data_IF_801421498521
#
_entry.id   IF_801421498521
#
_cell.length_a   1.000
_cell.length_b   1.000
_cell.length_c   1.000
_cell.angle_alpha   90.00
_cell.angle_beta   90.00
_cell.angle_gamma   90.00
#
_symmetry.space_group_name_H-M   'P 1'
#
loop_
_entity.id
_entity.type
_entity.pdbx_description
1 polymer ?
#
# COMPACT_ATOMS: atom_id res chain seq x y z
N UNK A 1 19.25 -23.62 15.72
CA UNK A 1 18.94 -22.73 14.46
C UNK A 1 17.14 -22.89 14.52
N UNK A 2 16.51 -21.81 15.54
CA UNK A 2 14.99 -22.09 15.31
C UNK A 2 14.66 -21.32 14.04
N UNK A 3 14.20 -22.00 12.76
CA UNK A 3 13.57 -20.92 11.90
C UNK A 3 12.11 -20.81 11.66
N UNK A 4 12.51 -19.48 12.86
CA UNK A 4 11.13 -18.81 13.40
C UNK A 4 9.98 -18.67 12.67
N UNK A 5 9.00 -18.72 12.47
CA UNK A 5 7.67 -18.47 11.99
C UNK A 5 7.27 -17.41 11.71
N UNK A 6 7.48 -17.06 10.26
CA UNK A 6 7.83 -15.34 10.40
C UNK A 6 6.31 -14.66 10.45
N UNK A 7 6.30 -13.42 11.34
CA UNK A 7 5.10 -13.12 12.18
C UNK A 7 4.36 -12.58 10.95
N UNK A 8 3.28 -13.00 10.41
CA UNK A 8 2.45 -12.28 9.45
C UNK A 8 2.22 -10.94 10.01
N UNK A 9 2.71 -9.36 9.56
CA UNK A 9 1.93 -8.47 9.94
C UNK A 9 0.14 -7.98 9.72
N UNK A 10 0.15 -8.82 8.73
CA UNK A 10 -1.42 -8.90 8.68
C UNK A 10 -2.59 -9.07 9.82
N UNK A 11 -1.76 -10.44 10.58
CA UNK A 11 -2.39 -11.21 11.40
C UNK A 11 -2.99 -9.78 12.37
N UNK A 12 -2.18 -8.28 12.37
CA UNK A 12 -2.56 -7.43 13.58
C UNK A 12 -3.87 -6.89 13.14
N UNK A 13 -4.23 -6.82 11.33
CA UNK A 13 -5.55 -6.03 10.89
C UNK A 13 -6.22 -6.97 10.56
N UNK A 14 -7.45 -6.28 10.72
CA UNK A 14 -8.77 -7.09 9.75
C UNK A 14 -8.81 -6.51 8.94
N UNK A 15 -8.68 -7.74 7.70
CA UNK A 15 -8.57 -7.61 6.02
C UNK A 15 -10.06 -7.18 5.69
N UNK A 16 -10.76 -6.13 4.97
CA UNK A 16 -11.77 -5.97 4.55
C UNK A 16 -12.07 -5.73 3.07
N UNK A 17 -11.06 -5.60 2.81
CA UNK A 17 -11.36 -5.76 0.83
C UNK A 17 -9.44 -6.00 0.45
N UNK A 18 -9.29 -6.49 -0.63
CA UNK A 18 -7.90 -6.69 -1.12
C UNK A 18 -7.49 -7.06 -2.43
N UNK A 19 -7.17 -6.07 -3.20
CA UNK A 19 -6.49 -6.13 -4.85
C UNK A 19 -5.31 -5.85 -4.58
N UNK A 20 -4.53 -6.96 -4.38
CA UNK A 20 -2.69 -7.00 -4.44
C UNK A 20 -2.33 -8.54 -4.06
N UNK A 21 -0.85 -8.94 -4.35
CA UNK A 21 -0.35 -9.90 -4.30
C UNK A 21 -0.24 -10.43 -2.67
N UNK A 22 -0.31 -11.21 -1.79
CA UNK A 22 0.25 -11.69 -0.41
C UNK A 22 1.24 -11.17 -0.50
N UNK A 23 2.32 -11.33 -0.94
CA UNK A 23 3.49 -10.52 -0.66
C UNK A 23 3.48 -8.68 -0.22
N UNK A 24 3.09 -8.08 -1.28
CA UNK A 24 2.22 -6.70 -1.59
C UNK A 24 1.70 -6.25 -0.36
N UNK A 25 0.39 -6.98 0.31
CA UNK A 25 0.07 -6.90 1.28
C UNK A 25 0.37 -6.56 2.69
N UNK A 26 1.35 -7.93 2.65
CA UNK A 26 2.44 -8.15 3.59
C UNK A 26 3.27 -7.13 4.34
N UNK A 27 3.83 -6.52 2.78
CA UNK A 27 4.82 -4.94 2.98
C UNK A 27 3.94 -3.84 3.05
N UNK A 28 3.21 -3.58 2.70
CA UNK A 28 2.20 -2.60 3.12
C UNK A 28 1.30 -2.34 4.63
N UNK A 29 0.91 -3.74 5.18
CA UNK A 29 0.85 -3.90 6.38
C UNK A 29 1.99 -3.70 7.71
N UNK A 30 3.11 -4.06 7.01
CA UNK A 30 3.99 -3.68 8.15
C UNK A 30 4.65 -2.38 8.39
N UNK A 31 4.49 -1.66 6.68
CA UNK A 31 4.43 -0.48 6.59
C UNK A 31 3.60 0.85 7.34
N UNK A 32 2.22 0.08 7.29
CA UNK A 32 1.20 0.65 7.98
C UNK A 32 1.47 0.27 9.89
N UNK A 33 2.05 -0.90 10.51
CA UNK A 33 2.02 -1.18 11.84
C UNK A 33 3.53 0.13 12.16
N UNK A 34 4.02 0.24 11.16
CA UNK A 34 5.36 1.19 11.56
C UNK A 34 5.10 2.53 11.98
N UNK A 35 3.91 3.19 11.02
CA UNK A 35 3.37 4.55 10.87
C UNK A 35 2.50 4.51 12.14
N UNK A 36 1.49 4.16 12.84
CA UNK A 36 0.92 3.94 13.43
C UNK A 36 1.62 4.06 14.65
N UNK A 37 2.71 2.85 14.80
CA UNK A 37 3.50 3.33 16.34
C UNK A 37 4.25 4.45 16.16
N UNK A 38 4.69 5.25 15.05
CA UNK A 38 5.38 6.45 15.20
C UNK A 38 4.39 7.62 15.70
N UNK A 39 3.72 7.80 14.54
CA UNK A 39 3.15 8.60 14.81
C UNK A 39 1.52 8.69 15.38
N UNK A 40 1.16 10.01 16.15
CA UNK A 40 -0.37 10.21 16.95
C UNK A 40 -1.77 10.55 15.95
N UNK A 41 -1.35 11.22 15.26
CA UNK A 41 -1.97 11.42 14.17
C UNK A 41 -2.28 10.66 12.87
N UNK A 42 -3.67 10.69 12.70
CA UNK A 42 -4.07 10.15 11.64
C UNK A 42 -3.70 11.27 10.57
N UNK A 43 -3.17 11.88 9.81
CA UNK A 43 -2.87 13.10 8.82
C UNK A 43 -1.64 12.47 8.81
N UNK A 44 -0.75 12.06 9.91
CA UNK A 44 0.88 12.06 9.80
C UNK A 44 1.17 10.72 9.39
N UNK A 45 0.13 9.79 10.19
CA UNK A 45 0.04 8.35 9.51
C UNK A 45 -0.37 7.94 8.22
N UNK A 46 -1.32 8.66 7.81
CA UNK A 46 -1.42 8.76 6.18
C UNK A 46 -0.31 9.28 5.15
N UNK A 47 -0.10 10.78 5.09
CA UNK A 47 1.48 11.20 4.90
C UNK A 47 2.54 10.24 4.85
N UNK A 48 3.03 9.13 6.27
CA UNK A 48 4.35 8.64 6.01
C UNK A 48 3.87 7.26 5.23
N UNK A 49 2.87 6.63 5.14
CA UNK A 49 2.35 5.64 4.08
C UNK A 49 2.23 5.90 3.29
N UNK A 50 2.26 6.91 2.78
CA UNK A 50 1.62 7.32 1.31
C UNK A 50 3.20 7.71 0.87
N UNK A 51 4.07 8.40 1.40
CA UNK A 51 5.60 8.14 0.76
C UNK A 51 6.08 7.34 0.78
N UNK A 52 6.15 6.70 1.61
CA UNK A 52 6.89 4.69 1.91
C UNK A 52 6.24 4.11 0.93
N UNK A 53 4.69 4.23 -0.13
CA UNK A 53 4.24 3.23 -0.69
C UNK A 53 4.99 3.72 -2.16
N UNK A 54 5.30 5.36 -2.58
CA UNK A 54 5.67 5.88 -3.25
C UNK A 54 7.24 5.57 -3.85
N UNK A 55 7.88 4.96 -2.71
CA UNK A 55 9.57 5.22 -2.74
C UNK A 55 10.01 3.72 -2.55
N UNK A 56 8.73 2.97 -2.38
CA UNK A 56 8.52 1.59 -2.63
C UNK A 56 9.14 0.79 -3.95
N UNK A 57 10.32 -0.06 -4.61
CA UNK A 57 10.63 -0.48 -5.71
C UNK A 57 9.62 -1.68 -5.90
N UNK A 58 9.25 -2.71 -5.06
CA UNK A 58 8.99 -3.55 -5.28
C UNK A 58 7.09 -3.64 -5.42
N UNK A 59 6.26 -2.77 -4.93
CA UNK A 59 5.45 -2.24 -5.01
C UNK A 59 5.45 -1.24 -6.06
N UNK A 60 5.85 -0.43 -6.63
CA UNK A 60 5.95 -0.05 -7.82
C UNK A 60 6.66 -0.67 -9.42
N UNK A 61 7.46 -1.91 -8.90
CA UNK A 61 7.45 -2.66 -10.27
C UNK A 61 6.29 -3.06 -10.56
N UNK A 62 6.38 -2.50 -11.94
CA UNK A 62 4.77 -3.03 -12.56
C UNK A 62 5.39 -4.31 -13.39
N UNK A 63 4.13 -5.27 -13.30
CA UNK A 63 4.42 -6.48 -13.71
C UNK A 63 4.62 -6.52 -15.38
N UNK A 64 6.31 -6.55 -15.32
CA UNK A 64 7.17 -6.67 -17.04
C UNK A 64 6.22 -8.09 -17.78
N UNK A 65 5.22 -7.72 -18.47
CA UNK A 65 5.44 -8.91 -19.68
C UNK A 65 6.09 -8.31 -20.42
N UNK A 66 6.80 -9.04 -20.97
CA UNK A 66 8.15 -9.30 -21.66
C UNK A 66 8.43 -8.36 -23.15
N UNK A 67 7.47 -7.51 -23.31
CA UNK A 67 7.76 -6.55 -24.74
C UNK A 67 7.36 -5.48 -24.35
N UNK A 68 7.53 -4.59 -23.19
CA UNK A 68 7.09 -3.63 -22.98
C UNK A 68 9.09 -2.83 -22.44
N UNK A 69 10.14 -3.44 -22.48
CA UNK A 69 11.23 -2.59 -22.14
C UNK A 69 11.72 -1.30 -22.64
N UNK A 70 11.54 -1.37 -24.09
CA UNK A 70 11.56 -0.29 -25.22
C UNK A 70 10.82 0.53 -24.67
N UNK A 71 9.81 0.72 -24.48
CA UNK A 71 8.80 2.04 -24.23
C UNK A 71 9.43 2.43 -22.81
N UNK A 72 9.61 2.18 -21.63
CA UNK A 72 10.54 2.10 -20.38
C UNK A 72 11.30 3.24 -20.85
N UNK A 73 12.05 3.07 -21.74
CA UNK A 73 12.99 4.40 -21.49
C UNK A 73 12.46 5.94 -22.14
N UNK A 74 11.72 5.31 -22.68
CA UNK A 74 10.86 6.54 -23.23
C UNK A 74 9.85 7.21 -22.06
N UNK A 75 9.53 5.77 -21.47
CA UNK A 75 8.28 7.24 -20.07
C UNK A 75 9.37 7.34 -18.82
N UNK A 76 10.43 6.86 -18.67
CA UNK A 76 11.05 7.61 -17.60
C UNK A 76 11.69 9.11 -18.06
N UNK A 77 11.45 9.55 -19.12
CA UNK A 77 11.58 11.12 -19.42
C UNK A 77 10.53 11.60 -19.90
N UNK A 78 9.01 10.81 -19.74
CA UNK A 78 7.47 11.27 -19.52
C UNK A 78 7.30 10.87 -18.23
N UNK A 79 7.59 11.28 -16.51
CA UNK A 79 7.22 10.87 -15.26
C UNK A 79 5.82 11.82 -14.94
N UNK A 80 5.24 12.06 -15.99
CA UNK A 80 4.01 12.49 -15.39
C UNK A 80 2.57 11.39 -15.30
N UNK A 81 2.22 10.50 -15.63
CA UNK A 81 1.03 9.57 -15.72
C UNK A 81 1.34 8.48 -15.06
N UNK A 82 2.22 8.25 -14.07
CA UNK A 82 2.02 7.08 -13.26
C UNK A 82 1.24 6.88 -11.94
N UNK A 83 -0.23 6.92 -12.08
CA UNK A 83 -1.04 7.72 -10.94
C UNK A 83 -0.59 7.30 -9.60
N UNK A 84 -1.09 8.37 -8.69
CA UNK A 84 0.02 8.83 -7.83
C UNK A 84 -0.94 7.89 -6.34
N UNK A 85 -0.42 6.95 -5.12
CA UNK A 85 -0.80 6.40 -4.36
C UNK A 85 -1.70 7.59 -3.48
N UNK A 86 -2.66 6.90 -3.08
CA UNK A 86 -3.16 7.57 -2.35
C UNK A 86 -3.52 6.84 -0.64
N UNK A 87 -3.63 7.48 0.32
CA UNK A 87 -3.82 6.85 1.61
C UNK A 87 -4.89 7.18 2.55
N UNK A 88 -5.94 7.14 3.33
CA UNK A 88 -7.03 7.67 3.76
C UNK A 88 -6.99 6.68 5.17
N UNK A 89 -6.72 7.36 6.33
CA UNK A 89 -7.51 6.79 7.38
C UNK A 89 -8.17 7.61 8.48
N UNK A 90 -8.43 6.77 9.14
CA UNK A 90 -9.94 7.38 9.44
C UNK A 90 -10.50 6.39 10.69
N UNK A 91 -11.74 6.65 11.35
CA UNK A 91 -12.30 5.45 11.97
C UNK A 91 -13.31 4.74 11.92
N UNK A 92 -13.85 5.36 10.82
CA UNK A 92 -15.32 5.11 10.01
C UNK A 92 -15.20 5.95 8.45
N UNK A 93 -14.91 5.58 7.31
CA UNK A 93 -16.10 6.49 6.34
C UNK A 93 -15.61 4.82 5.20
N UNK A 94 -16.89 5.64 3.98
CA UNK A 94 -17.17 4.57 2.98
C UNK A 94 -16.63 5.61 1.97
N UNK A 95 -16.17 4.13 0.49
CA UNK A 95 -15.68 4.84 -0.50
C UNK A 95 -16.06 4.22 -1.55
N UNK A 96 -16.34 5.01 -2.88
CA UNK A 96 -16.63 4.47 -4.09
C UNK A 96 -15.73 5.13 -5.12
N UNK A 97 -14.70 4.77 -5.73
CA UNK A 97 -13.37 4.92 -6.33
C UNK A 97 -13.05 4.17 -7.43
N UNK A 98 -12.01 4.32 -8.18
CA UNK A 98 -11.69 3.83 -9.75
C UNK A 98 -10.03 3.90 -8.84
N UNK A 99 -9.46 2.73 -9.14
CA UNK A 99 -7.85 2.58 -8.78
C UNK A 99 -7.59 1.74 -9.51
N UNK A 100 -5.89 1.71 -9.76
CA UNK A 100 -5.27 0.94 -10.57
C UNK A 100 -5.26 -1.10 -9.70
N UNK A 101 -5.75 -1.68 -11.17
CA UNK A 101 -5.69 -2.92 -10.79
C UNK A 101 -4.08 -3.87 -10.11
N UNK A 102 -4.26 -4.74 -9.23
CA UNK A 102 -3.67 -5.06 -8.37
C UNK A 102 -3.02 -4.06 -6.73
N UNK A 103 -3.38 -2.67 -7.00
CA UNK A 103 -2.71 -1.84 -5.91
C UNK A 103 -3.85 -1.08 -4.86
N UNK A 104 -4.85 -2.06 -4.47
CA UNK A 104 -5.70 -1.60 -3.32
C UNK A 104 -5.37 -2.52 -2.15
N UNK A 105 -5.75 -1.86 -1.13
CA UNK A 105 -5.90 -2.44 0.19
C UNK A 105 -6.85 -2.16 0.81
N UNK A 106 -8.00 -2.39 1.59
CA UNK A 106 -8.82 -1.91 2.67
C UNK A 106 -9.09 -2.94 3.94
N UNK A 107 -8.71 -2.39 4.65
CA UNK A 107 -8.33 -3.27 6.69
C UNK A 107 -8.09 -2.04 7.78
N UNK A 108 -8.45 -2.90 9.25
CA UNK A 108 -8.87 -2.13 10.15
C UNK A 108 -7.65 -2.64 11.02
N UNK A 109 -6.97 -1.65 11.85
CA UNK A 109 -5.95 -2.21 12.72
C UNK A 109 -6.68 -2.70 13.81
N UNK A 110 -6.63 -4.22 14.32
CA UNK A 110 -7.22 -4.46 15.47
C UNK A 110 -7.23 -3.81 17.04
N UNK A 111 -6.24 -3.67 17.17
CA UNK A 111 -6.41 -2.71 18.57
C UNK A 111 -6.50 -0.82 18.46
N UNK A 112 -6.23 -0.22 17.68
CA UNK A 112 -6.71 1.14 17.65
C UNK A 112 -7.97 1.40 16.75
N UNK A 113 -8.66 0.17 16.24
CA UNK A 113 -9.71 0.38 15.44
C UNK A 113 -9.61 1.18 14.24
N UNK A 114 -8.31 1.96 13.92
CA UNK A 114 -8.04 2.53 12.86
C UNK A 114 -8.51 1.76 11.63
N UNK A 115 -9.32 2.38 10.38
CA UNK A 115 -9.42 1.77 9.29
C UNK A 115 -8.36 2.48 8.67
N UNK A 116 -7.76 1.51 7.28
CA UNK A 116 -6.98 2.28 6.60
C UNK A 116 -7.57 1.47 4.95
N UNK A 117 -7.62 3.02 3.98
CA UNK A 117 -7.57 2.29 2.91
C UNK A 117 -6.06 2.76 1.92
N UNK A 118 -5.78 2.02 0.90
CA UNK A 118 -4.55 2.25 0.56
C UNK A 118 -4.71 1.75 -0.92
N UNK A 119 -4.73 3.09 -1.85
CA UNK A 119 -4.49 2.65 -3.51
C UNK A 119 -3.66 3.69 -4.29
N UNK A 120 -3.84 3.08 -5.36
CA UNK A 120 -3.06 3.87 -6.19
C UNK A 120 -4.18 4.32 -7.62
N UNK A 121 -3.92 5.73 -7.35
CA UNK A 121 -5.32 6.14 -8.76
C UNK A 121 -4.89 6.04 -9.77
N UNK A 122 -5.99 5.62 -11.13
CA UNK A 122 -6.04 5.40 -12.65
C UNK A 122 -5.53 6.49 -13.00
#
# INVERSE_FOLDING_TARGET
MEEGEGKKYSSKFEIKGICMTSENCEKICKICLKAIRENKLEKDIASQIKTKCENDEMLNKENLTDETSYLNLIDNLKNENIGSWQCIVGKNFAFSINYQFNCMIYFQHKTTKLTILIYKSV
#
